data_IF_125162814514
#
_entry.id   IF_125162814514
#
_cell.length_a   1.000
_cell.length_b   1.000
_cell.length_c   1.000
_cell.angle_alpha   90.00
_cell.angle_beta   90.00
_cell.angle_gamma   90.00
#
_symmetry.space_group_name_H-M   'P 1'
#
loop_
_entity.id
_entity.type
_entity.pdbx_description
1 polymer ?
#
# COMPACT_ATOMS: atom_id res chain seq x y z
N UNK A 1 15.86 -43.46 19.63
CA UNK A 1 15.88 -43.39 18.64
C UNK A 1 14.91 -41.64 18.40
N UNK A 2 16.00 -40.90 18.36
CA UNK A 2 15.82 -39.13 18.61
C UNK A 2 14.49 -38.59 17.22
N UNK A 3 13.48 -38.25 17.60
CA UNK A 3 12.72 -38.12 16.70
C UNK A 3 12.32 -36.69 17.03
N UNK A 4 12.91 -35.34 16.82
CA UNK A 4 13.33 -33.86 16.31
C UNK A 4 12.70 -33.66 15.32
N UNK A 5 11.02 -34.09 15.72
CA UNK A 5 10.07 -33.10 14.40
C UNK A 5 10.04 -31.82 14.61
N UNK A 6 11.03 -31.13 13.81
CA UNK A 6 11.08 -29.53 14.00
C UNK A 6 9.46 -29.11 14.16
N UNK A 7 9.05 -28.11 15.17
CA UNK A 7 7.70 -27.80 15.19
C UNK A 7 7.65 -26.59 14.27
N UNK A 8 8.46 -26.04 14.17
CA UNK A 8 8.25 -24.78 13.14
C UNK A 8 7.83 -24.69 11.72
N UNK A 9 7.90 -26.33 11.40
CA UNK A 9 7.73 -26.54 9.84
C UNK A 9 5.92 -26.79 9.33
N UNK A 10 5.35 -26.70 10.71
CA UNK A 10 3.61 -26.93 10.51
C UNK A 10 2.45 -26.41 10.32
N UNK A 11 2.72 -24.62 10.19
CA UNK A 11 2.10 -24.04 10.25
C UNK A 11 1.70 -23.04 8.56
N UNK A 12 0.72 -24.16 7.99
CA UNK A 12 0.48 -23.72 6.79
C UNK A 12 -0.17 -21.85 7.53
N UNK A 13 -0.25 -21.10 6.53
CA UNK A 13 -0.90 -19.36 6.78
C UNK A 13 -1.89 -19.29 6.01
N UNK A 14 -3.16 -19.22 6.00
CA UNK A 14 -4.04 -18.64 4.67
C UNK A 14 -3.75 -17.77 3.72
N UNK A 15 -3.98 -17.70 3.07
CA UNK A 15 -3.81 -16.80 2.04
C UNK A 15 -4.31 -14.94 2.05
N UNK A 16 -5.40 -15.46 2.71
CA UNK A 16 -6.59 -14.69 3.33
C UNK A 16 -5.73 -13.51 4.31
N UNK A 17 -5.13 -14.42 5.52
CA UNK A 17 -4.21 -13.68 6.50
C UNK A 17 -3.07 -13.13 6.31
N UNK A 18 -2.58 -13.86 5.26
CA UNK A 18 -1.38 -13.12 4.82
C UNK A 18 -1.55 -11.42 3.98
N UNK A 19 -2.63 -11.77 3.65
CA UNK A 19 -3.29 -10.35 2.65
C UNK A 19 -3.27 -9.48 3.62
N UNK A 20 -4.30 -10.39 4.72
CA UNK A 20 -4.72 -8.95 6.10
C UNK A 20 -3.42 -8.87 6.42
N UNK A 21 -2.52 -9.00 7.07
CA UNK A 21 -0.66 -8.99 7.62
C UNK A 21 -0.12 -8.03 7.20
N UNK A 22 -0.06 -8.39 5.56
CA UNK A 22 0.69 -7.48 4.54
C UNK A 22 -0.04 -5.61 4.39
N UNK A 23 -1.74 -5.81 4.14
CA UNK A 23 -1.96 -4.52 4.28
C UNK A 23 -1.96 -3.54 5.86
N UNK A 24 -2.33 -4.25 7.09
CA UNK A 24 -2.04 -3.60 7.93
C UNK A 24 -0.61 -3.71 8.28
N UNK A 25 0.34 -3.96 7.88
CA UNK A 25 1.57 -3.73 8.05
C UNK A 25 2.02 -2.43 7.54
N UNK A 26 2.17 -2.60 5.84
CA UNK A 26 1.82 -1.39 4.86
C UNK A 26 1.35 -0.12 5.51
N UNK A 27 -0.44 -0.26 6.30
CA UNK A 27 -1.05 0.72 6.68
C UNK A 27 0.02 1.50 7.87
N UNK A 28 0.42 0.39 9.05
CA UNK A 28 1.02 0.88 9.80
C UNK A 28 2.54 1.58 9.69
N UNK A 29 3.00 1.05 8.33
CA UNK A 29 4.53 1.29 8.32
C UNK A 29 4.85 2.27 6.71
N UNK A 30 4.48 2.14 5.94
CA UNK A 30 4.52 3.28 5.20
C UNK A 30 3.62 4.27 4.69
N UNK A 31 2.95 4.75 5.77
CA UNK A 31 1.95 6.09 5.81
C UNK A 31 2.81 6.82 7.13
N UNK A 32 3.26 7.00 7.86
CA UNK A 32 3.26 8.15 9.07
C UNK A 32 3.23 9.46 8.62
N UNK A 33 4.41 9.86 7.71
CA UNK A 33 3.89 11.26 7.03
C UNK A 33 2.27 11.98 6.99
N UNK A 34 1.37 10.61 5.95
CA UNK A 34 0.09 10.58 6.32
C UNK A 34 -0.77 10.83 7.64
N UNK A 35 -0.07 10.18 7.83
CA UNK A 35 -1.02 10.40 9.88
C UNK A 35 -0.54 11.33 10.28
N UNK A 36 0.98 11.90 10.20
CA UNK A 36 1.25 13.45 11.01
C UNK A 36 0.36 14.47 10.48
N UNK A 37 0.55 14.82 8.93
CA UNK A 37 -0.37 15.42 8.24
C UNK A 37 -1.62 15.86 8.58
N UNK A 38 -2.36 14.53 8.89
CA UNK A 38 -3.67 14.14 9.18
C UNK A 38 -4.20 15.19 10.79
N UNK A 39 -2.60 14.71 12.06
CA UNK A 39 -2.82 14.70 13.23
C UNK A 39 -2.52 16.19 13.04
N UNK A 40 -1.79 17.19 12.29
CA UNK A 40 -1.68 18.41 12.45
C UNK A 40 -3.08 19.51 11.66
N UNK A 41 -3.49 18.66 10.75
CA UNK A 41 -4.83 19.38 10.20
C UNK A 41 -6.26 19.31 11.25
N UNK A 42 -6.34 18.02 11.56
CA UNK A 42 -6.98 17.35 12.56
C UNK A 42 -6.32 17.12 13.97
N UNK A 43 -6.28 17.80 14.86
CA UNK A 43 -5.55 17.88 16.13
C UNK A 43 -6.20 16.59 17.01
N UNK A 44 -5.48 15.81 17.17
CA UNK A 44 -5.98 14.55 17.92
C UNK A 44 -6.84 14.80 19.29
N UNK A 45 -6.80 15.70 20.44
CA UNK A 45 -7.23 16.20 21.16
C UNK A 45 -8.45 16.39 21.14
N UNK A 46 -8.93 17.18 19.77
CA UNK A 46 -10.66 17.12 19.69
C UNK A 46 -11.00 16.39 18.71
N UNK A 47 -10.27 16.05 17.83
CA UNK A 47 -10.98 14.87 16.07
C UNK A 47 -10.68 12.76 16.80
N UNK A 48 -10.09 12.42 18.09
CA UNK A 48 -9.78 11.25 18.27
C UNK A 48 -10.54 10.58 17.37
N UNK A 49 -12.02 10.39 17.59
CA UNK A 49 -12.49 9.49 16.78
C UNK A 49 -12.30 9.16 15.07
N UNK A 50 -12.46 10.46 14.53
CA UNK A 50 -12.17 10.64 13.27
C UNK A 50 -10.60 10.44 12.85
N UNK A 51 -9.90 10.76 13.52
CA UNK A 51 -8.82 10.23 12.73
C UNK A 51 -8.43 8.52 13.19
N UNK A 52 -9.16 8.18 13.76
CA UNK A 52 -9.25 6.73 14.14
C UNK A 52 -10.17 5.79 12.71
N UNK A 53 -10.99 7.19 12.48
CA UNK A 53 -11.82 6.42 11.14
C UNK A 53 -11.07 6.75 9.94
N UNK A 54 -10.01 7.39 10.02
CA UNK A 54 -9.17 7.69 8.94
C UNK A 54 -7.93 6.15 9.21
N UNK A 55 -7.75 5.86 9.66
CA UNK A 55 -7.11 4.48 9.93
C UNK A 55 -7.29 3.81 9.66
N UNK A 56 -8.68 3.15 10.14
CA UNK A 56 -9.64 2.42 9.58
C UNK A 56 -10.39 2.23 7.92
N UNK A 57 -10.33 3.36 7.38
CA UNK A 57 -10.23 3.51 5.90
C UNK A 57 -9.09 3.24 5.16
N UNK A 58 -8.08 4.15 5.65
CA UNK A 58 -6.96 3.71 5.60
C UNK A 58 -6.72 2.37 4.76
N UNK A 59 -6.86 1.63 6.53
CA UNK A 59 -6.70 -0.28 6.32
C UNK A 59 -7.21 -0.90 5.25
N UNK A 60 -8.80 -0.46 5.17
CA UNK A 60 -9.61 -0.94 4.15
C UNK A 60 -8.89 -0.37 3.04
N UNK A 61 -8.60 0.34 2.72
CA UNK A 61 -8.19 1.10 0.92
C UNK A 61 -7.02 -0.23 0.80
N UNK A 62 -6.08 -0.35 1.29
CA UNK A 62 -4.80 -1.16 1.53
C UNK A 62 -4.98 -2.60 1.65
N UNK A 63 -6.03 -3.14 2.04
CA UNK A 63 -6.68 -4.65 2.16
C UNK A 63 -7.57 -4.66 0.97
N UNK A 64 -8.16 -3.48 0.39
CA UNK A 64 -8.75 -3.95 -0.96
C UNK A 64 -7.49 -3.93 -2.09
N UNK A 65 -6.75 -3.26 -2.26
CA UNK A 65 -5.67 -3.19 -3.26
C UNK A 65 -4.92 -4.31 -2.97
N UNK A 66 -4.28 -4.52 -2.11
CA UNK A 66 -3.72 -6.04 -1.64
C UNK A 66 -4.20 -7.14 -2.16
N UNK A 67 -5.73 -7.30 -1.41
CA UNK A 67 -6.67 -8.09 -2.41
C UNK A 67 -6.90 -8.59 -3.81
N UNK A 68 -7.30 -7.59 -4.23
CA UNK A 68 -7.91 -7.24 -6.11
C UNK A 68 -6.41 -7.71 -6.76
N UNK A 69 -5.23 -7.08 -6.27
CA UNK A 69 -3.59 -7.21 -7.30
C UNK A 69 -3.21 -8.87 -6.86
N UNK A 70 -3.69 -9.18 -5.52
CA UNK A 70 -2.88 -10.67 -5.17
C UNK A 70 -4.00 -11.79 -5.51
N UNK A 71 -4.76 -11.61 -6.62
CA UNK A 71 -5.94 -12.49 -6.50
C UNK A 71 -5.42 -14.24 -7.60
N UNK A 72 -4.29 -14.49 -7.59
CA UNK A 72 -3.87 -15.36 -8.01
C UNK A 72 -2.77 -16.48 -7.55
N UNK A 73 -2.93 -17.80 -7.26
CA UNK A 73 -1.70 -18.58 -6.50
C UNK A 73 -0.44 -18.20 -6.57
N UNK A 74 -0.01 -17.79 -8.23
CA UNK A 74 1.14 -17.56 -8.34
C UNK A 74 1.83 -16.29 -8.46
N UNK A 75 0.52 -15.39 -8.04
CA UNK A 75 0.70 -13.83 -8.39
C UNK A 75 0.82 -13.24 -6.61
N UNK A 76 0.07 -13.77 -5.78
CA UNK A 76 0.05 -13.38 -4.75
C UNK A 76 1.38 -13.21 -3.74
N UNK A 77 2.62 -13.84 -3.84
CA UNK A 77 3.79 -13.47 -3.03
C UNK A 77 4.11 -12.46 -3.93
N UNK A 78 4.40 -12.59 -5.45
CA UNK A 78 5.45 -11.62 -6.39
C UNK A 78 4.97 -10.08 -6.14
N UNK A 79 3.13 -9.94 -5.71
CA UNK A 79 2.82 -8.80 -5.96
C UNK A 79 3.01 -8.28 -4.21
N UNK A 80 2.68 -9.25 -3.30
CA UNK A 80 2.74 -8.68 -1.98
C UNK A 80 4.37 -8.10 -1.13
N UNK A 81 4.98 -8.84 -1.60
CA UNK A 81 6.74 -8.56 -2.14
C UNK A 81 6.69 -7.26 -2.81
N UNK A 82 5.86 -6.96 -4.38
CA UNK A 82 6.37 -5.76 -4.69
C UNK A 82 6.03 -4.68 -3.96
N UNK A 83 4.70 -4.90 -3.32
CA UNK A 83 4.13 -3.81 -2.68
C UNK A 83 4.66 -3.27 -1.28
N UNK A 84 5.52 -4.23 -0.59
CA UNK A 84 6.29 -4.33 0.16
C UNK A 84 7.91 -3.76 0.44
N UNK A 85 8.18 -4.04 -0.91
CA UNK A 85 9.23 -2.80 -1.66
C UNK A 85 9.06 -1.63 -1.96
N UNK A 86 7.87 -1.51 -2.48
CA UNK A 86 7.25 -0.07 -3.28
C UNK A 86 6.87 1.01 -2.13
N UNK A 87 6.65 0.10 -0.66
CA UNK A 87 6.15 0.97 0.20
C UNK A 87 7.01 1.78 1.25
N UNK A 88 8.34 0.61 1.13
CA UNK A 88 9.43 0.99 2.00
C UNK A 88 10.41 2.02 1.21
N UNK A 89 9.90 2.23 0.01
CA UNK A 89 11.33 2.61 -1.18
C UNK A 89 10.10 3.89 -1.16
N UNK A 90 8.95 3.94 -1.51
CA UNK A 90 8.14 5.17 -1.09
C UNK A 90 7.79 5.92 -0.58
N UNK A 91 7.53 5.36 1.08
CA UNK A 91 7.18 5.85 2.32
C UNK A 91 8.86 6.60 2.64
N UNK A 92 10.47 5.97 2.21
CA UNK A 92 11.37 6.64 3.10
C UNK A 92 11.27 8.29 2.22
N UNK A 93 11.11 8.02 0.85
CA UNK A 93 10.96 9.51 0.34
C UNK A 93 9.94 9.99 0.75
N UNK A 94 8.77 10.15 1.04
CA UNK A 94 7.87 11.13 1.34
C UNK A 94 8.54 11.00 3.18
N UNK A 95 8.53 10.35 3.68
CA UNK A 95 9.22 10.82 5.29
C UNK A 95 10.42 11.52 5.40
N UNK A 96 11.11 11.67 4.84
CA UNK A 96 12.33 12.37 4.28
C UNK A 96 12.25 13.35 3.44
N UNK A 97 11.36 13.95 2.39
CA UNK A 97 11.58 14.54 1.52
C UNK A 97 10.27 15.20 1.50
N UNK A 98 8.89 14.41 2.29
CA UNK A 98 7.84 15.47 1.82
C UNK A 98 7.92 15.03 0.55
N UNK A 99 8.40 13.93 -0.65
CA UNK A 99 7.87 13.67 -1.75
C UNK A 99 6.38 13.05 -1.80
N UNK A 100 5.99 13.34 -2.78
CA UNK A 100 4.94 13.38 -3.14
C UNK A 100 4.68 12.33 -4.92
N UNK A 101 4.44 11.29 -5.17
CA UNK A 101 4.87 10.39 -6.77
C UNK A 101 3.07 10.67 -7.56
N UNK A 102 3.08 11.96 -7.66
CA UNK A 102 2.77 12.11 -9.21
C UNK A 102 3.30 11.98 -10.34
N UNK A 103 2.34 12.06 -11.13
CA UNK A 103 2.43 11.67 -12.41
C UNK A 103 4.12 12.35 -13.14
N UNK A 104 4.23 13.83 -12.71
CA UNK A 104 5.43 14.86 -13.03
C UNK A 104 6.34 13.87 -11.99
N UNK A 105 6.35 13.79 -10.73
CA UNK A 105 7.54 13.34 -10.19
C UNK A 105 7.96 12.11 -10.73
N UNK A 106 7.12 11.25 -11.00
CA UNK A 106 7.17 9.44 -11.57
C UNK A 106 8.07 9.88 -13.27
N UNK A 107 7.87 11.33 -13.76
CA UNK A 107 8.49 11.51 -15.36
C UNK A 107 9.63 12.23 -15.21
N UNK A 108 9.81 13.04 -13.90
CA UNK A 108 11.06 13.29 -13.35
C UNK A 108 12.39 12.32 -13.04
N UNK A 109 11.78 11.19 -12.27
CA UNK A 109 12.58 10.07 -12.08
C UNK A 109 12.86 9.00 -13.35
N UNK A 110 12.20 9.30 -14.10
CA UNK A 110 12.54 8.47 -15.76
C UNK A 110 13.80 9.25 -16.34
N UNK A 111 13.94 10.29 -15.97
CA UNK A 111 14.88 11.55 -16.25
C UNK A 111 16.15 11.73 -15.78
N UNK A 112 15.66 11.60 -14.93
CA UNK A 112 16.95 11.57 -13.63
C UNK A 112 18.41 11.08 -13.81
N UNK A 113 19.46 12.15 -13.36
CA UNK A 113 20.81 11.61 -13.76
C UNK A 113 21.23 11.01 -12.50
N UNK A 114 22.08 9.59 -13.12
CA UNK A 114 22.43 8.89 -11.98
C UNK A 114 23.59 9.98 -10.97
N UNK A 115 24.26 10.91 -11.69
CA UNK A 115 24.46 11.62 -10.76
C UNK A 115 23.52 12.39 -9.12
N UNK A 116 22.57 12.98 -9.51
CA UNK A 116 21.38 13.13 -8.62
C UNK A 116 21.37 12.40 -7.32
N UNK A 117 21.04 11.17 -7.84
CA UNK A 117 20.52 10.08 -7.39
C UNK A 117 21.09 9.46 -6.38
N UNK A 118 22.58 9.81 -6.18
CA UNK A 118 24.16 8.97 -5.09
C UNK A 118 23.97 9.78 -4.04
N UNK A 119 23.44 10.80 -4.11
CA UNK A 119 23.10 11.52 -2.69
C UNK A 119 22.17 10.91 -1.90
N UNK A 120 20.51 10.73 -2.72
CA UNK A 120 19.69 10.07 -1.95
C UNK A 120 19.59 8.50 -1.54
N UNK A 121 20.96 7.85 -2.15
CA UNK A 121 20.92 6.40 -1.53
C UNK A 121 22.22 6.33 -0.37
N UNK A 122 21.75 6.74 1.00
CA UNK A 122 22.35 7.25 2.31
C UNK A 122 22.00 5.51 2.91
N UNK A 123 23.18 5.89 4.30
CA UNK A 123 22.87 4.31 4.81
C UNK A 123 21.33 4.48 5.92
N UNK A 124 20.58 5.44 5.85
CA UNK A 124 19.29 5.73 6.33
C UNK A 124 18.29 4.36 5.45
N UNK A 125 18.43 5.10 4.16
CA UNK A 125 17.57 4.48 3.05
C UNK A 125 17.73 3.00 3.03
N UNK A 126 18.86 2.51 2.89
CA UNK A 126 19.07 1.23 2.84
C UNK A 126 18.80 0.85 3.84
N UNK A 127 18.65 1.58 5.24
CA UNK A 127 18.10 0.30 6.88
C UNK A 127 16.56 0.19 6.52
N UNK A 128 16.22 1.27 5.79
CA UNK A 128 14.16 1.67 5.83
C UNK A 128 14.12 0.12 4.86
N UNK A 129 14.89 0.58 3.86
CA UNK A 129 14.82 -0.81 3.10
C UNK A 129 14.72 -2.06 3.09
N UNK A 130 15.99 -2.85 4.12
CA UNK A 130 16.05 -3.74 4.29
C UNK A 130 14.76 -4.25 5.97
N UNK A 131 14.82 -3.22 6.93
CA UNK A 131 13.93 -3.44 8.07
C UNK A 131 12.47 -3.93 7.36
N UNK A 132 12.39 -2.60 6.39
CA UNK A 132 10.43 -2.63 6.17
C UNK A 132 10.02 -2.91 4.91
N UNK A 133 10.95 -3.23 3.72
CA UNK A 133 11.09 -3.76 2.16
C UNK A 133 11.33 -5.35 2.33
N UNK A 134 12.99 -5.84 2.63
CA UNK A 134 13.24 -7.10 2.43
C UNK A 134 12.74 -8.03 3.28
N UNK A 135 12.90 -7.71 4.81
CA UNK A 135 12.95 -8.31 5.60
C UNK A 135 11.53 -9.08 5.50
N UNK A 136 10.41 -7.98 5.40
CA UNK A 136 9.11 -8.76 5.22
C UNK A 136 8.32 -9.67 4.15
N UNK A 137 9.58 -8.83 2.99
CA UNK A 137 9.07 -9.78 1.58
C UNK A 137 9.77 -11.21 1.69
N UNK A 138 11.10 -11.52 2.74
CA UNK A 138 11.93 -12.52 2.88
C UNK A 138 10.37 -13.50 3.83
N UNK A 139 9.71 -12.94 4.61
CA UNK A 139 9.03 -13.49 5.37
C UNK A 139 7.68 -14.39 4.74
N UNK A 140 7.28 -13.36 3.55
CA UNK A 140 6.10 -13.69 2.62
C UNK A 140 6.80 -14.45 1.35
N UNK A 141 8.26 -14.58 1.11
CA UNK A 141 8.33 -15.49 0.14
C UNK A 141 8.93 -17.00 1.08
N UNK A 142 9.24 -16.52 2.33
CA UNK A 142 9.67 -18.42 3.02
C UNK A 142 7.90 -18.80 3.60
N UNK A 143 6.78 -18.08 3.68
CA UNK A 143 5.75 -18.37 4.23
C UNK A 143 5.13 -19.46 3.22
N UNK A 144 4.76 -20.81 4.21
CA UNK A 144 3.98 -21.89 3.46
C UNK A 144 2.50 -21.08 3.58
N UNK A 145 2.37 -21.04 2.07
CA UNK A 145 0.58 -20.51 2.24
C UNK A 145 -0.47 -21.94 1.41
N UNK A 146 -1.54 -22.07 2.32
CA UNK A 146 -2.15 -23.85 1.90
C UNK A 146 -3.47 -22.87 0.94
N UNK A 147 -3.64 -22.94 0.07
CA UNK A 147 -4.96 -22.54 -0.89
C UNK A 147 -5.66 -23.24 -0.82
N UNK A 148 -6.84 -22.49 -0.60
CA UNK A 148 -8.33 -23.22 -0.80
C UNK A 148 -8.73 -23.99 -1.99
N UNK A 149 -9.74 -24.92 -2.03
CA UNK A 149 -10.45 -25.20 -3.81
C UNK A 149 -10.57 -23.63 -3.82
N UNK A 150 -10.78 -23.87 -5.59
CA UNK A 150 -11.36 -22.66 -6.42
C UNK A 150 -12.42 -21.77 -5.64
N UNK A 151 -13.53 -23.17 -5.30
CA UNK A 151 -15.07 -21.57 -5.16
C UNK A 151 -14.97 -21.50 -3.54
N UNK A 152 -14.32 -22.54 -2.73
CA UNK A 152 -13.70 -21.77 -1.52
C UNK A 152 -13.07 -20.42 -1.10
N UNK A 153 -12.22 -19.96 -2.08
CA UNK A 153 -11.08 -19.33 -2.25
C UNK A 153 -11.86 -18.44 -2.81
N UNK A 154 -12.67 -18.61 -3.75
CA UNK A 154 -13.66 -17.02 -4.61
C UNK A 154 -14.45 -16.77 -3.15
N UNK A 155 -15.42 -17.61 -2.41
CA UNK A 155 -16.26 -17.04 -1.36
C UNK A 155 -15.18 -15.79 -0.58
N UNK A 156 -14.18 -16.70 -0.22
CA UNK A 156 -13.55 -15.92 1.51
C UNK A 156 -12.81 -14.67 0.50
N UNK A 157 -12.48 -14.47 -0.97
CA UNK A 157 -12.10 -13.22 -1.38
C UNK A 157 -12.91 -12.32 -1.87
N UNK A 158 -14.45 -12.76 -2.03
CA UNK A 158 -15.39 -11.68 -2.28
C UNK A 158 -15.84 -11.35 -0.44
N UNK A 159 -15.60 -12.08 0.44
CA UNK A 159 -15.72 -11.83 1.63
C UNK A 159 -14.65 -10.84 2.38
N UNK A 160 -13.49 -11.04 1.95
CA UNK A 160 -12.17 -9.48 2.06
C UNK A 160 -12.96 -8.40 1.32
N UNK A 161 -13.15 -8.40 0.03
CA UNK A 161 -13.55 -7.31 -0.84
C UNK A 161 -14.75 -6.61 0.13
N UNK A 162 -15.92 -7.19 0.57
CA UNK A 162 -17.18 -6.57 1.35
C UNK A 162 -16.42 -6.45 2.45
N UNK A 163 -15.75 -7.11 3.36
CA UNK A 163 -15.13 -6.44 4.39
C UNK A 163 -14.30 -5.34 3.89
N UNK A 164 -13.53 -4.72 3.13
CA UNK A 164 -12.61 -3.88 2.77
C UNK A 164 -13.75 -2.78 2.59
N UNK A 165 -14.78 -2.82 1.91
CA UNK A 165 -15.62 -2.18 1.56
C UNK A 165 -16.27 -1.18 2.59
N UNK A 166 -16.86 -2.35 3.59
CA UNK A 166 -17.35 -1.85 5.01
C UNK A 166 -16.58 -1.43 5.54
N UNK A 167 -14.97 -1.83 5.65
CA UNK A 167 -14.04 -1.14 6.66
C UNK A 167 -14.14 0.41 6.04
N UNK A 168 -14.42 1.22 4.85
CA UNK A 168 -14.01 2.37 3.85
C UNK A 168 -15.45 3.08 3.87
N UNK A 169 -16.38 1.97 3.93
CA UNK A 169 -17.91 2.96 3.39
C UNK A 169 -18.52 3.27 4.82
N UNK A 170 -18.31 2.32 5.96
CA UNK A 170 -19.24 3.02 7.15
C UNK A 170 -18.57 4.00 8.10
N UNK A 171 -17.91 4.10 7.94
CA UNK A 171 -16.92 5.29 8.69
C UNK A 171 -17.28 6.28 7.82
N UNK A 172 -16.98 6.30 6.65
CA UNK A 172 -17.12 7.88 5.66
C UNK A 172 -18.43 8.05 5.90
N UNK A 173 -19.15 6.86 6.11
CA UNK A 173 -21.10 7.52 6.23
C UNK A 173 -21.29 8.20 7.47
N UNK A 174 -20.78 7.55 8.73
CA UNK A 174 -21.13 7.98 9.71
C UNK A 174 -20.32 8.85 10.09
N UNK A 175 -19.25 9.69 9.42
CA UNK A 175 -18.05 10.64 9.87
C UNK A 175 -18.41 11.80 7.99
N UNK A 176 -19.67 11.91 7.83
CA UNK A 176 -19.74 12.03 6.03
C UNK A 176 -19.64 13.37 6.29
N UNK A 177 -20.04 15.00 7.64
CA UNK A 177 -19.45 15.85 7.34
C UNK A 177 -17.75 16.10 7.40
N UNK A 178 -17.36 15.73 8.38
CA UNK A 178 -15.95 15.21 8.33
C UNK A 178 -15.08 15.00 6.87
N UNK A 179 -15.43 13.97 6.07
CA UNK A 179 -14.77 13.01 4.92
C UNK A 179 -15.38 14.24 4.29
N UNK A 180 -16.44 14.63 4.26
CA UNK A 180 -16.74 15.71 2.73
C UNK A 180 -15.92 17.03 3.00
N UNK A 181 -15.52 17.59 4.15
CA UNK A 181 -14.58 18.97 4.39
C UNK A 181 -13.13 18.16 4.12
N UNK A 182 -12.37 17.16 4.41
CA UNK A 182 -11.37 16.05 4.27
C UNK A 182 -11.25 16.19 2.64
N UNK A 183 -12.39 15.68 1.86
CA UNK A 183 -11.96 15.73 0.22
C UNK A 183 -12.02 16.83 -0.61
N UNK A 184 -13.05 18.03 -0.17
CA UNK A 184 -12.76 19.32 -0.57
C UNK A 184 -11.99 19.91 -0.58
N UNK A 185 -11.05 20.07 0.82
CA UNK A 185 -10.27 21.35 1.28
C UNK A 185 -8.71 20.28 1.40
N UNK A 186 -8.63 19.23 1.70
CA UNK A 186 -7.47 18.83 2.06
C UNK A 186 -6.98 17.96 1.22
N UNK A 187 -7.35 17.98 -0.12
CA UNK A 187 -7.10 17.35 -1.25
C UNK A 187 -5.31 17.18 -1.43
N UNK A 188 -4.21 17.78 -1.09
CA UNK A 188 -2.91 17.24 -0.81
C UNK A 188 -2.91 15.68 0.04
N UNK A 189 -3.58 16.05 0.79
CA UNK A 189 -3.39 15.01 1.91
C UNK A 189 -3.34 13.27 1.70
N UNK A 190 -4.25 13.48 0.70
CA UNK A 190 -4.46 12.06 -0.02
C UNK A 190 -3.56 11.26 -1.02
N UNK A 191 -2.59 12.74 -1.19
CA UNK A 191 -1.24 12.06 -2.41
C UNK A 191 -0.17 11.77 -1.32
N UNK A 192 0.01 11.67 0.04
CA UNK A 192 0.85 11.13 0.94
C UNK A 192 0.71 9.78 1.13
N UNK A 193 -0.30 8.96 0.53
CA UNK A 193 -0.70 7.57 0.59
C UNK A 193 0.02 6.15 0.09
N UNK A 194 1.07 5.69 0.94
CA UNK A 194 1.84 4.93 -0.20
C UNK A 194 1.46 3.65 0.42
N UNK A 195 1.66 2.66 -0.66
CA UNK A 195 2.02 2.81 -2.16
C UNK A 195 0.84 2.96 -3.29
N UNK A 196 -0.21 3.42 -3.09
CA UNK A 196 -1.56 3.84 -3.41
C UNK A 196 -1.41 4.54 -4.54
N UNK A 197 -0.49 5.73 -4.25
CA UNK A 197 -0.40 7.05 -5.30
C UNK A 197 0.32 6.58 -5.85
N UNK A 198 1.31 5.87 -5.71
CA UNK A 198 2.62 5.53 -6.92
C UNK A 198 1.86 4.58 -7.90
N UNK A 199 0.95 3.39 -7.24
CA UNK A 199 0.79 2.47 -8.12
C UNK A 199 -0.69 3.85 -8.85
N UNK A 200 -1.71 4.32 -8.43
CA UNK A 200 -2.55 5.13 -9.13
C UNK A 200 -1.74 5.94 -10.13
N UNK A 201 -0.20 6.80 -10.05
CA UNK A 201 0.34 7.82 -10.67
C UNK A 201 0.80 6.77 -12.02
N UNK A 202 1.05 5.62 -11.57
CA UNK A 202 1.34 4.86 -13.04
C UNK A 202 0.30 4.29 -13.97
N UNK A 203 -0.92 4.18 -13.16
CA UNK A 203 -1.78 3.89 -14.27
C UNK A 203 -1.93 4.68 -14.74
N UNK A 204 -1.85 5.79 -14.48
CA UNK A 204 -2.49 7.30 -14.57
C UNK A 204 -1.64 7.93 -15.88
N UNK A 205 -0.19 7.90 -15.89
CA UNK A 205 0.70 7.75 -16.71
C UNK A 205 0.65 7.02 -17.86
N UNK A 206 0.59 5.39 -17.39
CA UNK A 206 0.60 4.74 -18.64
C UNK A 206 -1.02 4.96 -19.54
N UNK A 207 -1.77 5.18 -19.23
CA UNK A 207 -2.90 6.32 -19.94
C UNK A 207 -3.08 7.18 -20.95
N UNK A 208 -2.13 8.24 -20.40
CA UNK A 208 -1.85 9.76 -20.91
C UNK A 208 -1.15 9.42 -22.30
N UNK A 209 0.20 7.85 -22.15
CA UNK A 209 0.75 7.87 -23.37
C UNK A 209 0.14 7.27 -24.15
N UNK A 210 -0.39 6.46 -23.82
CA UNK A 210 -1.71 5.49 -24.12
C UNK A 210 -2.36 6.19 -25.49
N UNK A 211 -3.05 7.29 -24.79
CA UNK A 211 -4.21 8.28 -25.40
C UNK A 211 -2.73 8.78 -26.58
N UNK A 212 -1.93 9.59 -26.03
CA UNK A 212 -0.98 10.36 -27.25
C UNK A 212 -0.61 9.21 -28.20
N UNK A 213 0.19 8.19 -27.78
CA UNK A 213 0.36 7.12 -29.43
C UNK A 213 -0.74 6.61 -30.15
N UNK A 214 -2.09 6.67 -29.85
CA UNK A 214 -3.57 6.80 -29.81
C UNK A 214 -3.87 7.95 -30.86
N UNK A 215 -3.23 9.07 -30.58
CA UNK A 215 -4.17 10.50 -31.57
C UNK A 215 -3.28 10.30 -32.63
N UNK A 216 -4.56 10.52 -33.80
CA UNK A 216 -4.08 10.63 -35.29
C UNK A 216 -3.38 11.48 -35.32
N UNK A 217 -2.29 11.37 -36.17
CA UNK A 217 -1.09 12.56 -36.65
C UNK A 217 -1.99 13.14 -37.55
N UNK A 218 -2.02 14.43 -36.77
CA UNK A 218 -2.34 15.67 -38.25
C UNK A 218 -1.81 15.62 -39.50
N UNK A 219 -2.10 14.80 -40.80
CA UNK A 219 -1.88 15.31 -41.97
C UNK A 219 -1.88 16.47 -42.34
#
# INVERSE_FOLDING_TARGET
>A
MMQHTSVWYRRSVSPFVLVASVAVFLTATANLTFFDKISQTYPIADNLGFVLTIAVVLFGAMLLITTLLSSYRYVLKPVLILLLIMGAVTSYFTDTYGTVYDTTMLQNALQTDQAETKDLLNAAFIMRIIGLGVLPSLLVAFVKVDYPTWGKGLMRRLGLIVASLALILLPVVAFSSHYASFFRVHKPLRSYVNPIMPIYSVGKLASIEYKKASAPKDT
#
